data_IF_773747274872
#
_entry.id   IF_773747274872
#
_cell.length_a   1.000
_cell.length_b   1.000
_cell.length_c   1.000
_cell.angle_alpha   90.00
_cell.angle_beta   90.00
_cell.angle_gamma   90.00
#
_symmetry.space_group_name_H-M   'P 1'
#
loop_
_entity.id
_entity.type
_entity.pdbx_description
1 polymer ?
#
# COMPACT_ATOMS: atom_id res chain seq x y z
N UNK A 1 -2.14 3.82 1.11
CA UNK A 1 -0.88 4.18 1.27
C UNK A 1 -0.75 6.21 1.17
N UNK A 2 -0.12 5.69 1.92
CA UNK A 2 0.58 7.25 2.56
C UNK A 2 1.63 7.61 2.26
N UNK A 3 2.38 8.93 1.82
CA UNK A 3 3.31 9.72 2.08
C UNK A 3 4.07 9.90 3.27
N UNK A 4 5.06 10.65 3.62
CA UNK A 4 6.02 10.80 4.63
C UNK A 4 5.33 11.45 5.18
N UNK A 5 4.96 12.33 4.99
CA UNK A 5 3.68 13.41 5.56
C UNK A 5 2.61 13.26 6.58
N UNK A 6 2.31 11.89 5.84
CA UNK A 6 1.34 10.74 6.65
C UNK A 6 -0.33 11.81 5.34
N UNK A 7 -0.01 12.16 4.53
CA UNK A 7 -0.88 11.76 3.63
C UNK A 7 -1.32 10.95 2.68
N UNK A 8 -2.37 10.11 2.29
CA UNK A 8 -3.17 9.29 1.94
C UNK A 8 -2.71 9.65 0.25
N UNK A 9 -1.78 9.23 -0.27
CA UNK A 9 -1.69 9.14 -1.83
C UNK A 9 -2.54 7.87 -3.09
N UNK A 10 -2.77 6.76 -2.32
CA UNK A 10 -3.68 5.68 -3.19
C UNK A 10 -4.34 5.02 -1.82
N UNK A 11 -6.00 4.52 -2.15
CA UNK A 11 -6.64 3.58 -1.62
C UNK A 11 -7.22 2.99 -2.71
N UNK A 12 -6.69 1.13 -1.84
CA UNK A 12 -8.10 0.40 -2.95
C UNK A 12 -8.63 -0.92 -1.77
N UNK A 13 -9.70 -0.99 -2.25
CA UNK A 13 -10.77 -2.34 -1.71
C UNK A 13 -10.73 -3.53 -2.37
N UNK A 14 -10.08 -4.40 -1.74
CA UNK A 14 -10.03 -5.53 -2.08
C UNK A 14 -10.94 -6.82 -1.79
N UNK A 15 -11.92 -7.30 -2.51
CA UNK A 15 -12.43 -8.19 -1.70
C UNK A 15 -11.58 -9.80 -1.74
N UNK A 16 -11.93 -10.31 -0.38
CA UNK A 16 -10.73 -11.29 0.21
C UNK A 16 -11.30 -12.50 -0.76
N UNK A 17 -10.68 -12.95 -2.09
CA UNK A 17 -10.75 -13.88 -2.97
C UNK A 17 -9.70 -14.73 -2.15
N UNK A 18 -10.48 -16.59 -2.07
CA UNK A 18 -10.02 -17.85 -1.70
C UNK A 18 -8.08 -17.74 -2.72
N UNK A 19 -6.95 -17.59 -2.29
CA UNK A 19 -5.91 -17.75 -3.35
C UNK A 19 -5.54 -16.50 -3.81
N UNK A 20 -5.86 -15.64 -3.41
CA UNK A 20 -5.12 -14.11 -3.63
C UNK A 20 -3.99 -14.05 -2.18
N UNK A 21 -2.27 -14.45 -2.98
CA UNK A 21 -1.69 -14.58 -1.51
C UNK A 21 -1.00 -12.58 -1.75
N UNK A 22 -1.06 -12.38 -2.91
CA UNK A 22 0.16 -11.11 -3.59
C UNK A 22 -0.77 -10.36 -3.69
N UNK A 23 -0.51 -8.54 -3.71
CA UNK A 23 -1.32 -7.62 -4.45
C UNK A 23 -0.19 -6.68 -5.08
N UNK A 24 -0.15 -6.48 -6.46
CA UNK A 24 0.51 -5.73 -6.87
C UNK A 24 0.30 -4.03 -6.87
N UNK A 25 1.31 -3.22 -6.62
CA UNK A 25 0.97 -1.97 -6.60
C UNK A 25 2.32 -1.03 -7.93
N UNK A 26 1.23 -0.63 -8.32
CA UNK A 26 2.14 0.56 -9.58
C UNK A 26 2.83 1.78 -8.97
N UNK A 27 4.36 2.12 -8.94
CA UNK A 27 5.12 3.02 -8.26
C UNK A 27 5.27 3.81 -9.58
N UNK A 28 4.82 3.41 -10.84
CA UNK A 28 5.63 4.78 -11.54
C UNK A 28 4.64 5.72 -11.50
N UNK A 29 3.57 6.41 -10.72
CA UNK A 29 2.79 7.37 -10.58
C UNK A 29 3.15 8.21 -9.39
N UNK A 30 4.55 7.51 -8.25
CA UNK A 30 4.78 8.50 -7.48
C UNK A 30 6.14 8.70 -7.45
N UNK A 31 6.14 10.27 -6.90
CA UNK A 31 7.88 10.81 -7.15
C UNK A 31 8.34 9.60 -5.82
N UNK A 32 9.60 9.68 -6.16
CA UNK A 32 10.71 9.38 -5.22
C UNK A 32 10.59 9.71 -4.00
N UNK A 33 10.58 8.64 -3.14
CA UNK A 33 10.51 8.63 -1.13
C UNK A 33 10.15 7.23 -0.65
N UNK A 34 9.50 7.94 0.85
CA UNK A 34 9.09 6.69 1.17
C UNK A 34 7.97 7.11 1.85
N UNK A 35 7.14 5.96 1.81
CA UNK A 35 5.72 5.24 1.85
C UNK A 35 5.57 4.59 2.80
N UNK A 36 3.96 4.55 2.90
CA UNK A 36 3.36 3.40 4.35
C UNK A 36 2.55 2.85 3.39
N UNK A 37 2.64 1.58 3.57
CA UNK A 37 1.58 0.70 3.22
C UNK A 37 0.57 0.28 3.52
N UNK A 38 -0.86 0.37 4.49
CA UNK A 38 -1.68 0.02 5.29
C UNK A 38 -2.58 -0.95 4.70
N UNK A 39 -2.21 -2.45 5.10
CA UNK A 39 -3.38 -3.08 4.66
C UNK A 39 -4.43 -4.02 6.34
N UNK A 40 -5.74 -3.55 5.72
CA UNK A 40 -6.31 -3.71 6.44
C UNK A 40 -7.52 -4.70 6.61
N UNK A 41 -7.72 -5.88 7.12
CA UNK A 41 -8.69 -6.87 7.36
C UNK A 41 -9.93 -6.54 8.59
N UNK A 42 -10.65 -7.80 8.22
CA UNK A 42 -11.98 -7.81 9.58
C UNK A 42 -11.16 -7.26 11.09
N UNK A 43 -10.05 -8.37 11.03
CA UNK A 43 -9.44 -8.74 12.34
C UNK A 43 -7.96 -8.81 12.36
N UNK A 44 -7.66 -8.51 11.38
CA UNK A 44 -6.09 -8.14 11.50
C UNK A 44 -5.43 -6.75 10.34
N UNK A 45 -4.40 -6.42 11.07
CA UNK A 45 -3.89 -5.21 10.33
C UNK A 45 -2.09 -5.25 10.16
N UNK A 46 -1.89 -4.66 8.79
CA UNK A 46 -0.41 -4.83 8.79
C UNK A 46 -0.31 -3.60 8.11
N UNK A 47 1.55 -3.06 8.45
CA UNK A 47 1.63 -1.99 8.25
C UNK A 47 3.26 -2.62 7.18
N UNK A 48 3.38 -1.76 5.92
CA UNK A 48 4.70 -2.46 5.75
C UNK A 48 5.31 -0.90 4.79
N UNK A 49 7.02 -0.41 4.42
CA UNK A 49 7.33 0.38 4.47
C UNK A 49 7.45 0.41 2.93
N UNK A 50 7.16 1.09 2.26
CA UNK A 50 8.22 0.86 0.50
C UNK A 50 8.25 2.14 0.48
N UNK A 51 10.25 2.11 0.06
CA UNK A 51 10.65 3.01 -1.11
C UNK A 51 10.76 3.33 -2.44
N UNK A 52 10.40 4.46 -2.89
CA UNK A 52 10.05 4.75 -4.15
C UNK A 52 11.56 5.35 -4.69
N UNK A 53 12.28 4.95 -5.94
CA UNK A 53 13.48 5.01 -6.56
C UNK A 53 13.62 4.73 -7.91
N UNK A 54 13.37 5.95 -9.06
CA UNK A 54 13.77 5.73 -9.97
C UNK A 54 15.02 5.68 -10.55
#
# INVERSE_FOLDING_TARGET
MSDINGRVVARQELKAVAGYQQVGISTAQFQDGLYMIRVQGKDWMSTQKLSVMH
#
